data_IF_914438244383
#
_entry.id   IF_914438244383
#
_cell.length_a   1.000
_cell.length_b   1.000
_cell.length_c   1.000
_cell.angle_alpha   90.00
_cell.angle_beta   90.00
_cell.angle_gamma   90.00
#
_symmetry.space_group_name_H-M   'P 1'
#
loop_
_entity.id
_entity.type
_entity.pdbx_description
1 polymer ?
#
# COMPACT_ATOMS: atom_id res chain seq x y z
N UNK A 1 11.87 9.45 5.64
CA UNK A 1 11.77 8.26 6.42
C UNK A 1 12.40 8.20 7.55
N UNK A 2 12.03 7.89 8.68
CA UNK A 2 12.55 8.14 10.19
C UNK A 2 13.45 6.92 10.22
N UNK A 3 14.56 6.37 9.60
CA UNK A 3 15.54 5.55 9.58
C UNK A 3 16.75 6.29 11.20
N UNK A 4 15.95 5.54 12.55
CA UNK A 4 17.01 6.16 13.44
C UNK A 4 18.35 5.35 12.93
N UNK A 5 19.58 6.00 13.66
CA UNK A 5 20.81 5.47 13.19
C UNK A 5 21.21 5.15 11.74
N UNK A 6 21.16 6.07 11.19
CA UNK A 6 21.63 6.37 9.33
C UNK A 6 23.27 5.75 9.24
N UNK A 7 23.99 6.25 10.03
CA UNK A 7 25.21 5.23 9.99
C UNK A 7 25.14 3.94 9.61
N UNK A 8 24.35 3.36 11.26
CA UNK A 8 24.53 1.79 11.20
C UNK A 8 23.60 1.73 9.84
N UNK A 9 22.79 2.22 9.31
CA UNK A 9 21.98 1.31 8.21
C UNK A 9 22.76 1.32 6.99
N UNK A 10 23.56 2.75 6.94
CA UNK A 10 24.63 2.71 5.67
C UNK A 10 25.38 1.58 5.54
N UNK A 11 26.01 1.52 6.54
CA UNK A 11 27.05 0.04 6.93
C UNK A 11 26.48 -1.22 7.23
N UNK A 12 25.06 -1.68 7.02
CA UNK A 12 24.97 -2.61 7.35
C UNK A 12 24.55 -3.90 5.93
N UNK A 13 24.56 -4.50 5.90
CA UNK A 13 24.28 -5.85 5.06
C UNK A 13 22.66 -5.71 5.41
N UNK A 14 21.99 -6.24 4.15
CA UNK A 14 20.61 -7.01 4.38
C UNK A 14 20.29 -7.59 5.15
N UNK A 15 20.60 -8.81 5.56
CA UNK A 15 20.57 -10.06 6.56
C UNK A 15 20.43 -9.48 7.57
N UNK A 16 20.84 -7.94 8.25
CA UNK A 16 20.96 -7.53 9.36
C UNK A 16 20.22 -6.77 9.36
N UNK A 17 19.20 -6.37 8.85
CA UNK A 17 17.81 -5.37 9.12
C UNK A 17 16.78 -6.10 9.28
N UNK A 18 15.77 -5.47 10.02
CA UNK A 18 14.14 -6.32 9.55
C UNK A 18 13.80 -5.84 9.03
N UNK A 19 12.45 -6.68 8.24
CA UNK A 19 11.64 -6.61 6.81
C UNK A 19 11.22 -5.51 7.14
N UNK A 20 10.63 -4.29 7.89
CA UNK A 20 10.76 -2.96 7.64
C UNK A 20 11.65 -1.93 7.36
N UNK A 21 12.96 -1.74 8.15
CA UNK A 21 13.91 -1.19 7.70
C UNK A 21 14.35 -1.54 5.79
N UNK A 22 14.54 -2.41 5.82
CA UNK A 22 14.75 -2.93 4.46
C UNK A 22 13.61 -2.81 3.71
N UNK A 23 12.34 -2.75 3.70
CA UNK A 23 11.37 -1.91 2.80
C UNK A 23 11.76 -0.42 3.16
N UNK A 24 11.77 0.34 3.89
CA UNK A 24 11.93 1.51 4.31
C UNK A 24 13.15 1.69 3.27
N UNK A 25 14.43 0.98 3.33
CA UNK A 25 15.84 1.39 2.75
C UNK A 25 15.38 1.15 0.78
N UNK A 26 14.41 0.31 0.35
CA UNK A 26 14.05 0.06 -0.55
C UNK A 26 13.28 1.42 -1.38
N UNK A 27 12.38 1.59 -0.66
CA UNK A 27 11.47 3.25 -0.54
C UNK A 27 12.81 4.37 -1.09
N UNK A 28 13.13 4.38 -0.14
CA UNK A 28 14.53 5.23 -0.17
C UNK A 28 15.44 5.78 -1.48
N UNK A 29 15.79 4.46 -1.53
CA UNK A 29 16.60 4.21 -2.86
C UNK A 29 15.48 4.66 -4.18
N UNK A 30 14.30 3.78 -4.35
CA UNK A 30 13.45 3.76 -5.39
C UNK A 30 13.06 6.01 -5.55
N UNK A 31 12.56 6.15 -4.55
CA UNK A 31 12.26 7.74 -4.67
C UNK A 31 13.91 8.30 -4.64
N UNK A 32 14.71 8.19 -4.39
CA UNK A 32 16.17 8.83 -4.45
C UNK A 32 16.71 9.24 -6.37
N UNK A 33 16.31 7.70 -6.82
CA UNK A 33 16.12 7.76 -8.39
C UNK A 33 15.27 8.23 -9.21
N UNK A 34 14.31 9.02 -8.82
CA UNK A 34 13.43 9.88 -9.54
C UNK A 34 13.14 9.31 -10.86
N UNK A 35 12.15 7.84 -10.39
CA UNK A 35 11.47 7.27 -11.63
C UNK A 35 10.33 8.00 -12.19
N UNK A 36 10.07 7.69 -13.12
CA UNK A 36 9.07 8.07 -13.78
C UNK A 36 7.96 7.00 -13.83
N UNK A 37 7.64 6.25 -13.32
CA UNK A 37 7.24 4.84 -13.44
C UNK A 37 7.61 4.22 -12.09
N UNK A 38 6.75 3.64 -11.19
CA UNK A 38 6.63 3.08 -10.30
C UNK A 38 6.01 1.54 -9.95
N UNK A 39 6.34 0.68 -10.17
CA UNK A 39 5.82 -0.63 -9.66
C UNK A 39 6.00 -1.28 -8.40
N UNK A 40 4.85 -0.85 -7.48
CA UNK A 40 4.76 -1.43 -6.42
C UNK A 40 4.09 -2.48 -5.72
N UNK A 41 4.58 -3.43 -5.34
CA UNK A 41 3.99 -4.70 -4.68
C UNK A 41 4.13 -5.14 -3.17
N UNK A 42 2.59 -5.23 -2.33
CA UNK A 42 2.90 -5.06 -1.20
C UNK A 42 3.52 -3.83 -0.43
N UNK A 43 3.93 -2.64 -0.93
CA UNK A 43 5.42 -2.33 -0.41
C UNK A 43 4.90 -1.58 1.60
N UNK A 44 3.35 -1.74 1.74
CA UNK A 44 3.28 -1.45 3.29
C UNK A 44 3.09 -2.91 3.99
N UNK A 45 3.08 -3.98 4.09
CA UNK A 45 2.95 -5.17 4.45
C UNK A 45 3.84 -5.15 5.67
N UNK A 46 5.31 -5.17 5.77
CA UNK A 46 5.81 -5.37 6.80
C UNK A 46 5.94 -3.81 7.69
N UNK A 47 4.90 -2.86 7.40
CA UNK A 47 5.16 -1.85 7.87
C UNK A 47 4.45 -1.56 9.29
N UNK A 48 4.66 -1.04 10.45
CA UNK A 48 3.54 -0.22 11.00
C UNK A 48 2.90 0.42 10.79
N UNK A 49 1.93 1.32 11.62
CA UNK A 49 0.82 1.95 10.97
C UNK A 49 1.49 3.47 10.29
N UNK A 50 2.48 3.77 11.61
CA UNK A 50 3.16 5.28 11.45
C UNK A 50 4.30 5.15 10.28
N UNK A 51 4.60 3.92 10.42
CA UNK A 51 5.76 4.26 9.29
C UNK A 51 4.90 3.93 7.54
N UNK A 52 4.32 2.92 8.00
CA UNK A 52 3.16 3.01 6.36
C UNK A 52 2.22 4.03 5.68
N UNK A 53 2.15 5.29 6.84
CA UNK A 53 1.61 6.35 6.44
C UNK A 53 2.79 7.21 6.61
N UNK A 54 3.89 7.00 6.43
CA UNK A 54 4.62 8.16 6.64
C UNK A 54 5.20 7.87 5.10
N UNK A 55 5.56 6.08 4.65
CA UNK A 55 5.71 5.96 3.22
C UNK A 55 4.84 6.17 2.15
N UNK A 56 3.55 6.05 2.60
CA UNK A 56 1.98 6.66 1.84
C UNK A 56 2.37 7.79 1.39
N UNK A 57 2.53 8.61 2.75
CA UNK A 57 2.71 10.24 2.20
C UNK A 57 3.72 11.27 1.25
N UNK A 58 4.90 10.24 1.34
CA UNK A 58 5.96 10.53 0.79
C UNK A 58 5.87 10.20 -0.49
N UNK A 59 5.58 8.76 -1.14
CA UNK A 59 4.39 8.59 -2.53
C UNK A 59 3.82 9.15 -3.25
N UNK A 60 2.98 9.64 -2.10
CA UNK A 60 1.72 10.53 -2.71
C UNK A 60 2.46 11.92 -3.06
N UNK A 61 3.86 12.36 -2.41
CA UNK A 61 4.51 14.20 -2.79
C UNK A 61 5.32 13.62 -3.85
N UNK A 62 6.32 12.63 -4.13
CA UNK A 62 6.84 12.20 -4.68
C UNK A 62 6.76 11.89 -6.16
N UNK A 63 5.29 11.67 -6.16
CA UNK A 63 4.74 10.17 -7.09
C UNK A 63 3.58 11.14 -8.13
N UNK A 64 3.29 12.32 -7.71
CA UNK A 64 2.21 13.44 -8.14
C UNK A 64 1.86 13.46 -9.56
N UNK A 65 3.00 13.41 -10.18
CA UNK A 65 3.35 13.98 -11.36
C UNK A 65 3.30 12.49 -12.49
N UNK A 66 3.55 11.45 -11.61
CA UNK A 66 4.67 10.14 -12.38
C UNK A 66 3.23 8.97 -12.30
N UNK A 67 3.66 8.05 -13.54
CA UNK A 67 3.31 6.65 -13.28
C UNK A 67 3.00 5.94 -11.80
N UNK A 68 1.94 4.91 -11.38
CA UNK A 68 2.16 4.19 -10.36
C UNK A 68 1.36 3.06 -10.73
N UNK A 69 1.97 2.02 -10.40
CA UNK A 69 1.08 0.80 -10.18
C UNK A 69 1.31 0.38 -8.55
N UNK A 70 0.27 0.03 -7.75
CA UNK A 70 0.48 -0.20 -6.86
C UNK A 70 -0.65 -1.19 -6.29
N UNK A 71 0.10 -2.77 -6.23
CA UNK A 71 -0.59 -3.84 -5.93
C UNK A 71 -0.93 -3.71 -4.00
N UNK A 72 -1.91 -3.82 -3.61
CA UNK A 72 -1.84 -4.06 -2.38
C UNK A 72 -3.38 -4.49 -1.83
N UNK A 73 -4.04 -5.13 -1.03
CA UNK A 73 -4.83 -5.20 0.27
C UNK A 73 -5.61 -4.42 0.79
N UNK A 74 -4.51 -3.00 1.02
CA UNK A 74 -4.74 -1.99 1.96
C UNK A 74 -5.56 -0.96 1.28
N UNK A 75 -6.98 -0.96 1.99
CA UNK A 75 -8.11 0.29 1.09
C UNK A 75 -7.75 1.50 1.18
N UNK A 76 -7.02 1.66 2.75
CA UNK A 76 -6.55 3.55 2.85
C UNK A 76 -5.40 3.75 1.71
N UNK A 77 -4.67 3.15 1.84
CA UNK A 77 -3.70 3.19 0.87
C UNK A 77 -3.83 3.14 -1.27
N UNK A 78 -4.72 2.35 -1.39
CA UNK A 78 -5.29 2.34 -2.16
C UNK A 78 -6.59 3.78 -2.68
N UNK A 79 -6.84 4.10 -2.15
CA UNK A 79 -7.86 5.14 -1.97
C UNK A 79 -6.99 6.71 -1.68
N UNK A 80 -6.16 6.66 -1.38
CA UNK A 80 -5.23 7.64 -0.98
C UNK A 80 -4.16 7.88 -2.34
N UNK A 81 -4.01 7.13 -2.76
CA UNK A 81 -2.72 6.73 -3.93
C UNK A 81 -2.98 7.05 -5.31
N UNK A 82 -4.32 6.02 -5.06
CA UNK A 82 -4.39 5.67 -6.57
C UNK A 82 -5.97 6.24 -6.74
N UNK A 83 -6.13 6.88 -8.38
CA UNK A 83 -6.99 7.38 -9.01
C UNK A 83 -8.02 5.96 -9.49
N UNK A 84 -7.73 5.07 -10.08
CA UNK A 84 -8.33 4.00 -10.77
C UNK A 84 -7.77 2.38 -9.96
N UNK A 85 -8.81 1.63 -9.75
CA UNK A 85 -8.40 0.91 -8.91
C UNK A 85 -9.00 -0.59 -9.95
N UNK A 86 -7.72 -1.49 -9.77
CA UNK A 86 -8.41 -2.84 -10.76
C UNK A 86 -8.35 -4.04 -9.67
N UNK A 87 -9.82 -4.80 -9.47
CA UNK A 87 -10.05 -5.87 -8.73
C UNK A 87 -9.52 -6.68 -9.81
N UNK A 88 -8.54 -7.98 -8.57
CA UNK A 88 -8.32 -9.13 -9.33
C UNK A 88 -8.94 -10.33 -8.92
N UNK A 89 -9.38 -11.25 -9.41
CA UNK A 89 -10.18 -12.58 -9.22
C UNK A 89 -9.93 -13.45 -10.21
N UNK A 90 -9.21 -14.44 -9.58
CA UNK A 90 -8.90 -16.10 -10.36
C UNK A 90 -8.32 -15.79 -11.62
N UNK A 91 -7.25 -14.74 -11.37
CA UNK A 91 -6.64 -14.40 -12.66
C UNK A 91 -6.66 -13.15 -14.11
N UNK A 92 -8.25 -12.63 -13.63
CA UNK A 92 -8.75 -11.87 -14.14
C UNK A 92 -9.92 -10.53 -13.41
N UNK A 93 -9.03 -9.63 -14.26
CA UNK A 93 -10.00 -8.16 -13.51
C UNK A 93 -11.07 -8.43 -13.38
N UNK A 94 -12.07 -8.37 -12.43
CA UNK A 94 -13.38 -8.66 -12.59
C UNK A 94 -14.19 -7.39 -12.07
N UNK A 95 -13.63 -6.80 -11.62
CA UNK A 95 -14.20 -5.26 -11.57
C UNK A 95 -13.10 -3.67 -11.68
N UNK A 96 -13.64 -2.74 -11.91
CA UNK A 96 -12.83 -1.71 -12.03
C UNK A 96 -13.46 -0.24 -12.16
N UNK A 97 -12.51 0.72 -11.34
CA UNK A 97 -13.11 1.99 -10.88
C UNK A 97 -12.22 2.76 -9.97
N UNK A 98 -12.60 4.23 -9.10
CA UNK A 98 -12.51 4.37 -8.02
C UNK A 98 -12.47 3.92 -6.79
N UNK A 99 -11.77 4.05 -6.19
CA UNK A 99 -12.48 3.00 -4.98
C UNK A 99 -13.69 3.72 -4.49
N UNK A 100 -14.10 4.62 -3.99
CA UNK A 100 -15.35 5.38 -3.58
C UNK A 100 -16.33 4.85 -4.35
N UNK A 101 -15.78 4.42 -5.51
CA UNK A 101 -17.15 3.77 -6.48
C UNK A 101 -17.26 2.36 -6.24
N UNK A 102 -16.28 1.54 -6.29
CA UNK A 102 -16.28 0.47 -5.93
C UNK A 102 -16.93 0.10 -4.43
N UNK A 103 -16.27 0.77 -3.69
CA UNK A 103 -17.05 0.29 -2.10
C UNK A 103 -18.30 0.79 -1.71
N UNK A 104 -19.34 2.15 -3.03
CA UNK A 104 -19.95 2.52 -2.18
C UNK A 104 -21.34 1.81 -3.42
N UNK A 105 -20.83 0.94 -4.66
CA UNK A 105 -21.63 0.15 -5.63
C UNK A 105 -20.69 -0.83 -6.19
N UNK A 106 -20.39 -1.83 -5.20
CA UNK A 106 -19.98 -3.01 -5.95
C UNK A 106 -20.70 -3.74 -6.94
N UNK A 107 -19.93 -4.91 -7.63
CA UNK A 107 -21.07 -5.06 -8.88
C UNK A 107 -20.88 -6.87 -8.43
N UNK A 108 -19.72 -6.93 -7.83
CA UNK A 108 -19.62 -8.70 -7.96
C UNK A 108 -19.27 -8.79 -6.38
N UNK A 109 -19.65 -10.33 -6.05
CA UNK A 109 -19.98 -10.65 -5.02
C UNK A 109 -18.95 -10.66 -3.83
N UNK A 110 -18.02 -10.69 -4.46
CA UNK A 110 -16.30 -10.62 -3.74
C UNK A 110 -16.05 -9.09 -3.23
N UNK A 111 -16.17 -7.84 -3.72
CA UNK A 111 -16.58 -7.11 -3.41
C UNK A 111 -17.21 -6.39 -2.89
N UNK A 112 -18.46 -7.47 -2.89
CA UNK A 112 -19.89 -7.12 -1.99
C UNK A 112 -19.23 -7.24 -0.79
N UNK A 113 -18.59 -8.27 -0.19
CA UNK A 113 -18.27 -8.78 0.98
C UNK A 113 -17.28 -7.97 1.28
N UNK A 114 -15.90 -7.40 -0.01
CA UNK A 114 -15.06 -6.99 1.06
C UNK A 114 -15.61 -5.46 1.28
N UNK A 115 -16.43 -4.65 0.43
CA UNK A 115 -16.91 -3.44 1.13
C UNK A 115 -17.39 -3.56 2.38
N UNK A 116 -18.06 -4.74 2.26
CA UNK A 116 -19.06 -4.78 3.86
C UNK A 116 -17.32 -5.16 5.62
N UNK A 117 -16.78 -5.62 4.89
CA UNK A 117 -15.49 -5.46 5.91
C UNK A 117 -15.02 -4.43 6.12
N UNK A 118 -14.80 -3.75 4.98
CA UNK A 118 -13.97 -2.41 5.12
C UNK A 118 -14.90 -1.25 5.79
N UNK A 119 -15.99 -1.60 5.82
CA UNK A 119 -17.01 -0.33 6.81
C UNK A 119 -16.89 -0.94 8.20
N UNK A 120 -16.47 -2.37 8.67
CA UNK A 120 -16.60 -2.44 9.96
C UNK A 120 -15.02 -2.40 10.48
N UNK A 121 -13.81 -2.46 9.83
CA UNK A 121 -12.55 -1.90 10.09
C UNK A 121 -12.46 -0.41 10.51
N UNK A 122 -13.09 0.13 9.42
CA UNK A 122 -13.33 2.13 9.92
C UNK A 122 -14.01 1.95 10.98
N UNK A 123 -14.86 1.11 11.96
CA UNK A 123 -15.56 1.25 12.84
C UNK A 123 -14.59 0.65 14.32
N UNK A 124 -13.63 -0.09 13.61
CA UNK A 124 -12.93 -0.30 14.91
C UNK A 124 -13.76 -1.39 15.83
N UNK A 125 -14.42 -1.65 14.98
CA UNK A 125 -15.31 -3.71 15.12
C UNK A 125 -14.01 -5.04 14.42
N UNK A 126 -13.05 -4.69 13.92
CA UNK A 126 -12.22 -6.19 13.48
C UNK A 126 -11.74 -6.86 14.89
N UNK A 127 -11.96 -8.09 14.74
CA UNK A 127 -10.91 -9.10 15.29
C UNK A 127 -10.76 -10.15 14.35
N UNK A 128 -9.03 -10.66 14.25
CA UNK A 128 -8.42 -11.27 13.03
C UNK A 128 -8.88 -12.68 13.53
N UNK A 129 -10.31 -13.31 14.54
CA UNK A 129 -10.30 -14.63 14.66
C UNK A 129 -11.32 -15.91 14.20
N UNK A 130 -11.69 -14.76 12.87
CA UNK A 130 -12.66 -15.54 11.65
C UNK A 130 -12.05 -15.85 10.43
N UNK A 131 -10.87 -16.46 9.92
CA UNK A 131 -10.94 -16.68 8.55
C UNK A 131 -10.72 -18.02 8.43
#
# INVERSE_FOLDING_TARGET
MNLKDTDRILGAYPSELSGGMLQRVAAAILLGMSPDYVLADEPTAALDEENRDLLLLIMQEQMKDKGILFVSHDVAALKNLCQNVYVLGAGKIIEHGTMDKLLSSPQTDWMKQFSALSHRESRGEWKWEKL
#
